data_IF_307550185066
#
_entry.id   IF_307550185066
#
_cell.length_a   1.000
_cell.length_b   1.000
_cell.length_c   1.000
_cell.angle_alpha   90.00
_cell.angle_beta   90.00
_cell.angle_gamma   90.00
#
_symmetry.space_group_name_H-M   'P 1'
#
loop_
_entity.id
_entity.type
_entity.pdbx_description
1 polymer ?
#
# COMPACT_ATOMS: atom_id res chain seq x y z
N UNK A 1 -23.84 2.03 -8.73
CA UNK A 1 -23.78 1.37 -7.70
C UNK A 1 -22.45 1.45 -6.38
N UNK A 2 -22.85 1.81 -5.55
CA UNK A 2 -21.33 2.09 -4.31
C UNK A 2 -21.39 1.00 -4.09
N UNK A 3 -19.84 0.37 -3.60
CA UNK A 3 -19.14 -1.02 -4.24
C UNK A 3 -18.83 -1.52 -2.66
N UNK A 4 -19.03 -0.15 -1.48
CA UNK A 4 -18.66 -0.65 -0.25
C UNK A 4 -19.71 -0.23 1.05
N UNK A 5 -21.07 -0.26 0.54
CA UNK A 5 -22.03 0.11 1.52
C UNK A 5 -22.01 -0.51 2.64
N UNK A 6 -21.48 -1.05 3.45
CA UNK A 6 -21.75 -1.54 4.90
C UNK A 6 -20.74 -1.58 5.33
N UNK A 7 -19.50 -0.68 4.85
CA UNK A 7 -18.21 0.21 5.38
C UNK A 7 -19.28 1.28 6.95
N UNK A 8 -18.59 1.06 7.91
CA UNK A 8 -19.49 1.82 8.99
C UNK A 8 -17.98 2.49 9.55
N UNK A 9 -17.08 2.31 9.41
CA UNK A 9 -16.06 2.26 10.56
C UNK A 9 -14.42 2.80 9.66
N UNK A 10 -13.74 3.55 9.66
CA UNK A 10 -12.71 3.83 9.16
C UNK A 10 -11.24 4.01 10.27
N UNK A 11 -10.61 3.38 10.51
CA UNK A 11 -9.38 3.83 11.44
C UNK A 11 -8.16 4.36 10.85
N UNK A 12 -7.61 5.20 11.33
CA UNK A 12 -5.85 5.79 10.99
C UNK A 12 -5.14 6.02 12.34
N UNK A 13 -4.55 4.51 11.93
CA UNK A 13 -3.70 4.59 13.19
C UNK A 13 -2.25 5.21 12.76
N UNK A 14 -1.65 5.66 14.23
CA UNK A 14 -0.27 6.68 13.96
C UNK A 14 0.68 5.60 14.25
N UNK A 15 0.91 4.20 14.82
CA UNK A 15 1.90 2.85 14.89
C UNK A 15 1.44 2.11 14.71
N UNK A 16 2.69 1.45 13.97
CA UNK A 16 2.16 -0.52 13.41
C UNK A 16 1.51 -0.86 14.83
N UNK A 17 1.89 -0.85 16.14
CA UNK A 17 0.79 -1.77 16.71
C UNK A 17 -0.34 -1.42 17.47
N UNK A 18 -0.80 0.15 17.23
CA UNK A 18 -1.76 0.48 16.90
C UNK A 18 -2.81 -0.08 15.65
N UNK A 19 -1.99 -0.30 14.77
CA UNK A 19 -2.50 -1.08 13.54
C UNK A 19 -2.99 -2.21 13.52
N UNK A 20 -1.64 -3.04 14.32
CA UNK A 20 -1.88 -4.43 14.56
C UNK A 20 -2.61 -5.03 15.48
N UNK A 21 -2.71 -4.05 16.64
CA UNK A 21 -3.91 -4.45 17.29
C UNK A 21 -5.32 -3.90 17.02
N UNK A 22 -5.75 -3.61 15.72
CA UNK A 22 -7.33 -2.78 15.34
C UNK A 22 -7.80 -3.71 14.78
N UNK A 23 -6.41 -4.44 14.42
CA UNK A 23 -6.70 -5.74 12.80
C UNK A 23 -6.96 -7.06 14.15
N UNK A 24 -6.08 -6.80 15.06
CA UNK A 24 -6.35 -8.44 15.52
C UNK A 24 -7.85 -8.11 16.48
N UNK A 25 -7.99 -7.19 17.01
CA UNK A 25 -9.60 -7.34 17.64
C UNK A 25 -11.15 -6.83 16.43
N UNK A 26 -10.41 -6.79 15.40
CA UNK A 26 -11.47 -6.71 14.34
C UNK A 26 -11.50 -7.90 13.82
N UNK A 27 -12.62 -8.29 13.54
CA UNK A 27 -13.35 -9.88 12.36
C UNK A 27 -12.98 -9.52 10.97
N UNK A 28 -13.16 -10.65 10.49
CA UNK A 28 -13.32 -11.22 9.20
C UNK A 28 -13.31 -9.88 8.03
N UNK A 29 -14.43 -9.11 8.20
CA UNK A 29 -14.95 -8.03 7.57
C UNK A 29 -13.52 -6.69 8.02
N UNK A 30 -12.98 -6.90 8.21
CA UNK A 30 -11.61 -5.84 8.05
C UNK A 30 -10.76 -5.94 7.14
N UNK A 31 -10.66 -4.62 6.79
CA UNK A 31 -9.52 -4.63 5.20
C UNK A 31 -8.77 -3.68 5.70
N UNK A 32 -7.12 -3.88 5.28
CA UNK A 32 -5.87 -2.96 5.75
C UNK A 32 -5.87 -2.44 4.58
N UNK A 33 -5.48 -0.79 4.28
CA UNK A 33 -6.04 -0.18 3.28
C UNK A 33 -4.45 0.34 3.19
N UNK A 34 -3.61 0.57 2.36
CA UNK A 34 -1.93 0.96 1.38
C UNK A 34 -2.93 1.89 0.35
N UNK A 35 -3.06 1.23 -0.57
CA UNK A 35 -3.30 2.21 -2.07
C UNK A 35 -4.72 2.21 -2.45
N UNK A 36 -5.58 1.47 -1.99
CA UNK A 36 -7.08 1.37 -2.05
C UNK A 36 -7.92 0.90 -3.19
N UNK A 37 -6.57 0.20 -4.02
CA UNK A 37 -7.11 0.02 -5.60
C UNK A 37 -7.67 -1.03 -5.49
N UNK A 38 -7.73 -2.30 -4.71
CA UNK A 38 -7.70 -3.52 -4.50
C UNK A 38 -9.52 -3.51 -4.28
N UNK A 39 -9.87 -2.48 -3.15
CA UNK A 39 -11.03 -2.67 -2.93
C UNK A 39 -12.10 -2.02 -3.98
N UNK A 40 -11.33 -1.02 -4.87
CA UNK A 40 -11.96 -0.65 -6.12
C UNK A 40 -12.37 -1.61 -7.34
N UNK A 41 -11.38 -2.57 -7.67
CA UNK A 41 -11.43 -2.99 -8.08
C UNK A 41 -12.01 -4.66 -7.96
N UNK A 42 -12.07 -4.88 -6.44
CA UNK A 42 -12.36 -6.27 -6.46
C UNK A 42 -13.34 -5.52 -5.15
N UNK A 43 -14.21 -5.36 -5.23
CA UNK A 43 -15.53 -4.79 -4.14
C UNK A 43 -15.75 -6.10 -3.40
N UNK A 44 -15.68 -6.16 -2.03
CA UNK A 44 -16.16 -7.12 -1.15
C UNK A 44 -17.43 -6.24 -0.11
N UNK A 45 -18.92 -6.69 -0.87
CA UNK A 45 -19.43 -5.95 0.14
C UNK A 45 -19.87 -6.53 1.89
N UNK A 46 -19.10 -7.59 2.40
CA UNK A 46 -18.73 -7.54 3.39
C UNK A 46 -18.13 -7.03 4.16
N UNK A 47 -17.36 -5.88 3.78
CA UNK A 47 -16.26 -5.19 4.37
C UNK A 47 -17.20 -4.32 5.00
N UNK A 48 -16.59 -4.27 6.63
CA UNK A 48 -17.76 -2.70 6.92
C UNK A 48 -16.48 -2.06 7.88
N UNK A 49 -15.23 -2.60 8.05
CA UNK A 49 -14.32 -1.61 8.33
C UNK A 49 -12.89 -1.71 7.76
N UNK A 50 -11.96 -0.34 7.73
CA UNK A 50 -11.00 0.21 6.93
C UNK A 50 -9.72 0.38 7.93
N UNK A 51 -8.84 0.01 7.77
CA UNK A 51 -7.50 0.27 8.46
C UNK A 51 -6.70 1.27 7.92
N UNK A 52 -6.37 2.47 7.52
CA UNK A 52 -5.47 2.56 6.88
C UNK A 52 -3.97 3.58 6.98
N UNK A 53 -3.12 2.68 6.39
CA UNK A 53 -1.73 3.10 6.87
C UNK A 53 -1.18 4.27 6.72
N UNK A 54 -1.62 5.08 6.30
CA UNK A 54 -1.23 6.08 5.65
C UNK A 54 -0.28 6.94 6.60
N UNK A 55 -1.07 7.10 8.25
CA UNK A 55 0.16 8.06 8.74
C UNK A 55 1.15 6.99 9.31
N UNK A 56 1.52 5.81 9.02
CA UNK A 56 2.54 4.97 9.74
C UNK A 56 3.97 5.07 8.79
N UNK A 57 4.49 6.11 8.03
CA UNK A 57 5.58 6.33 7.06
C UNK A 57 6.11 5.63 6.75
N UNK A 58 5.16 4.47 6.24
CA UNK A 58 5.73 3.38 5.43
C UNK A 58 5.55 3.44 3.94
N UNK A 59 6.31 4.84 3.84
CA UNK A 59 6.47 5.56 2.40
C UNK A 59 7.91 5.35 2.20
N UNK A 60 9.20 4.21 2.35
CA UNK A 60 10.21 4.54 2.56
C UNK A 60 11.09 3.95 1.76
N UNK A 61 12.36 3.87 1.32
CA UNK A 61 13.22 2.95 0.44
C UNK A 61 14.62 3.48 0.33
N UNK A 62 15.09 2.01 1.64
CA UNK A 62 16.68 2.60 2.18
C UNK A 62 16.91 1.19 1.75
N UNK A 63 18.76 1.58 1.23
CA UNK A 63 19.34 1.28 1.14
C UNK A 63 20.35 0.31 2.35
N UNK A 64 20.34 -0.76 2.92
CA UNK A 64 21.19 -1.39 4.40
C UNK A 64 22.05 -2.58 4.36
N UNK A 65 23.28 -2.89 3.74
CA UNK A 65 24.32 -3.95 3.71
C UNK A 65 23.41 -4.60 2.55
N UNK A 66 23.67 -3.60 1.33
CA UNK A 66 23.82 -4.44 0.11
C UNK A 66 22.23 -4.69 -0.05
N UNK A 67 21.13 -4.37 0.69
CA UNK A 67 19.82 -4.71 0.49
C UNK A 67 18.78 -3.64 0.25
N UNK A 68 17.79 -3.95 -0.43
CA UNK A 68 17.00 -2.90 -0.50
C UNK A 68 15.56 -2.86 0.54
N UNK A 69 15.48 -2.24 1.71
CA UNK A 69 14.01 -2.30 2.28
C UNK A 69 13.31 -1.16 1.54
N UNK A 70 11.83 -1.68 1.03
CA UNK A 70 10.77 -1.06 0.73
C UNK A 70 9.93 -1.18 1.82
N UNK A 71 8.87 -0.01 2.24
CA UNK A 71 7.77 0.24 3.46
C UNK A 71 6.63 -0.07 2.14
N UNK A 72 6.09 -1.02 2.68
CA UNK A 72 4.55 -1.32 2.63
C UNK A 72 3.43 -0.41 1.85
N UNK A 73 3.67 0.70 1.97
CA UNK A 73 2.93 1.91 1.96
C UNK A 73 3.82 2.65 0.40
N UNK A 74 4.76 2.51 0.27
CA UNK A 74 5.78 3.23 -0.89
C UNK A 74 4.84 2.50 -2.34
N UNK A 75 4.78 3.49 -3.50
CA UNK A 75 3.87 3.47 -4.26
C UNK A 75 4.75 3.17 -5.41
N UNK A 76 4.19 2.29 -6.61
CA UNK A 76 4.94 2.12 -7.40
C UNK A 76 5.68 3.11 -8.61
N UNK A 77 4.99 4.21 -8.34
CA UNK A 77 5.68 5.38 -8.85
C UNK A 77 6.71 6.01 -8.09
N UNK A 78 6.75 6.27 -6.58
CA UNK A 78 8.04 6.27 -5.71
C UNK A 78 8.87 5.61 -6.16
N UNK A 79 8.77 4.24 -6.06
CA UNK A 79 9.39 3.09 -6.41
C UNK A 79 10.42 3.16 -7.47
N UNK A 80 9.73 3.43 -8.79
CA UNK A 80 10.19 3.66 -10.42
C UNK A 80 11.23 4.36 -10.73
N UNK A 81 10.96 5.70 -9.44
CA UNK A 81 11.38 7.06 -9.30
C UNK A 81 12.93 7.60 -8.44
N UNK A 82 12.73 5.85 -7.57
CA UNK A 82 14.06 6.09 -6.59
C UNK A 82 15.41 6.31 -7.17
N UNK A 83 16.18 6.94 -6.78
CA UNK A 83 18.07 6.63 -6.59
C UNK A 83 18.48 5.39 -6.67
N UNK A 84 17.92 4.87 -5.42
CA UNK A 84 17.81 3.75 -5.07
C UNK A 84 18.07 2.23 -5.74
N UNK A 85 16.48 2.51 -6.09
CA UNK A 85 16.35 1.46 -7.42
C UNK A 85 16.66 1.90 -8.83
N UNK A 86 17.00 3.00 -9.29
CA UNK A 86 17.31 3.18 -10.64
C UNK A 86 19.14 2.38 -10.75
N UNK A 87 19.89 2.40 -9.68
CA UNK A 87 21.26 1.37 -9.83
C UNK A 87 20.63 -0.08 -9.66
N UNK A 88 20.12 -0.66 -8.80
CA UNK A 88 19.41 -2.36 -8.44
C UNK A 88 19.10 -2.74 -10.14
N UNK A 89 20.28 -3.78 -10.23
CA UNK A 89 19.84 -4.90 -11.34
C UNK A 89 20.01 -4.65 -12.61
N UNK A 90 21.33 -3.22 -13.01
CA UNK A 90 21.88 -2.23 -14.02
C UNK A 90 20.11 -1.09 -14.59
N UNK A 91 19.79 -0.72 -14.01
CA UNK A 91 18.05 -0.03 -14.05
C UNK A 91 17.09 -0.93 -14.62
N UNK A 92 17.41 -2.34 -14.74
CA UNK A 92 15.90 -2.91 -15.37
C UNK A 92 14.79 -3.17 -14.64
N UNK A 93 15.37 -2.80 -13.24
CA UNK A 93 13.50 -3.19 -12.19
C UNK A 93 13.16 -1.80 -12.75
N UNK A 94 13.57 -0.40 -12.76
CA UNK A 94 12.46 0.89 -13.53
C UNK A 94 11.72 0.59 -14.30
N UNK A 95 12.32 0.00 -15.44
CA UNK A 95 11.74 -0.54 -16.63
C UNK A 95 10.57 -1.43 -16.36
N UNK A 96 10.50 -2.69 -15.63
CA UNK A 96 9.37 -3.31 -15.06
C UNK A 96 8.44 -2.33 -14.25
N UNK A 97 8.80 -1.80 -13.54
CA UNK A 97 7.95 -1.10 -12.28
C UNK A 97 7.13 -0.06 -13.31
N UNK A 98 7.68 0.33 -14.64
CA UNK A 98 6.79 1.28 -15.56
C UNK A 98 5.92 0.58 -16.34
N UNK A 99 5.96 -1.05 -16.61
CA UNK A 99 5.10 -1.58 -17.38
C UNK A 99 4.29 -2.05 -16.52
N UNK A 100 3.94 -1.57 -14.92
CA UNK A 100 2.24 -1.92 -13.92
C UNK A 100 1.71 -1.14 -14.39
N UNK A 101 0.21 -1.11 -15.14
CA UNK A 101 -0.71 -0.36 -15.29
C UNK A 101 -0.35 1.12 -15.99
N UNK A 102 -0.98 1.90 -15.74
CA UNK A 102 -1.16 3.41 -15.78
C UNK A 102 -0.45 4.08 -15.07
N UNK A 103 0.07 5.50 -15.16
CA UNK A 103 0.73 5.97 -14.65
C UNK A 103 0.07 6.58 -13.40
N UNK A 104 -1.14 7.10 -13.28
CA UNK A 104 -2.09 7.24 -12.60
C UNK A 104 -2.32 6.09 -11.66
N UNK A 105 -2.51 4.78 -12.01
CA UNK A 105 -2.73 4.22 -11.32
C UNK A 105 -1.36 3.80 -10.03
N UNK A 106 -0.08 3.90 -11.14
CA UNK A 106 0.71 3.58 -10.19
C UNK A 106 0.89 4.62 -9.08
N UNK A 107 0.34 5.44 -8.99
CA UNK A 107 0.76 6.76 -8.21
C UNK A 107 0.16 6.37 -6.66
N UNK A 108 -1.27 5.30 -6.86
CA UNK A 108 -1.77 4.42 -5.45
C UNK A 108 -1.59 3.11 -5.67
N UNK A 109 -0.87 2.39 -6.34
CA UNK A 109 -0.71 0.69 -5.72
C UNK A 109 0.33 1.08 -4.95
N UNK A 110 0.61 0.54 -4.00
CA UNK A 110 1.58 0.12 -3.49
C UNK A 110 2.08 -1.14 -3.08
N UNK A 111 3.35 -1.55 -2.64
CA UNK A 111 3.77 -2.77 -2.47
C UNK A 111 3.13 -3.86 -1.81
#
# INVERSE_FOLDING_TARGET
>A
MLKLKEVGQCFYPNTIEEAAKLLKESGEDTRIVGGGLHLTAFPNPAIKTLIFLNNLKLNYIKEIDGKISIGATTTISELANSAEMNGYLKGNVKKLLQSIASELLRNQITM
#
